data_IF_321433852418
#
_entry.id   IF_321433852418
#
_cell.length_a   1.000
_cell.length_b   1.000
_cell.length_c   1.000
_cell.angle_alpha   90.00
_cell.angle_beta   90.00
_cell.angle_gamma   90.00
#
_symmetry.space_group_name_H-M   'P 1'
#
loop_
_entity.id
_entity.type
_entity.pdbx_description
1 polymer ?
#
# COMPACT_ATOMS: atom_id res chain seq x y z
N UNK A 1 8.48 -35.21 8.39
CA UNK A 1 7.40 -35.68 9.22
C UNK A 1 6.82 -34.61 9.37
N UNK A 2 5.06 -34.69 9.43
CA UNK A 2 4.51 -33.47 10.06
C UNK A 2 5.37 -33.05 11.68
N UNK A 3 4.91 -31.75 12.32
CA UNK A 3 5.52 -31.61 13.36
C UNK A 3 4.58 -31.84 14.69
N UNK A 4 4.28 -31.68 15.59
CA UNK A 4 3.64 -31.80 16.73
C UNK A 4 2.05 -31.09 16.95
N UNK A 5 2.52 -29.57 15.97
CA UNK A 5 1.41 -28.90 15.67
C UNK A 5 0.87 -29.45 14.71
N UNK A 6 1.40 -29.49 13.64
CA UNK A 6 0.67 -29.92 11.88
C UNK A 6 -0.61 -30.90 12.44
N UNK A 7 -0.24 -32.07 13.87
CA UNK A 7 -1.06 -32.80 14.65
C UNK A 7 -1.77 -32.44 15.03
N UNK A 8 -2.25 -31.65 15.60
CA UNK A 8 -3.71 -30.69 16.46
C UNK A 8 -4.19 -30.80 15.38
N UNK A 9 -5.97 -30.77 16.00
CA UNK A 9 -6.79 -30.54 15.36
C UNK A 9 -6.64 -29.04 14.86
N UNK A 10 -7.53 -28.54 13.75
CA UNK A 10 -7.49 -27.24 12.97
C UNK A 10 -7.75 -26.04 14.19
N UNK A 11 -8.85 -26.40 14.98
CA UNK A 11 -9.39 -25.01 15.60
C UNK A 11 -8.52 -25.39 16.80
N UNK A 12 -7.64 -26.12 17.59
CA UNK A 12 -6.25 -25.86 18.39
C UNK A 12 -5.49 -25.43 17.66
N UNK A 13 -4.83 -25.26 16.82
CA UNK A 13 -4.06 -24.93 15.87
C UNK A 13 -4.47 -23.31 15.81
N UNK A 14 -5.81 -22.98 15.20
CA UNK A 14 -5.89 -21.28 15.23
C UNK A 14 -6.06 -20.90 16.74
N UNK A 15 -6.41 -21.85 17.73
CA UNK A 15 -5.99 -20.69 19.41
C UNK A 15 -4.88 -20.72 19.29
N UNK A 16 -3.64 -21.77 19.30
CA UNK A 16 -2.58 -21.89 19.47
C UNK A 16 -1.52 -20.52 18.47
N UNK A 17 -2.16 -20.28 17.13
CA UNK A 17 -1.33 -19.32 16.44
C UNK A 17 -1.89 -17.98 17.33
N UNK A 18 -3.30 -17.93 17.39
CA UNK A 18 -4.16 -16.67 18.18
C UNK A 18 -3.30 -15.88 18.93
N UNK A 19 -2.72 -16.49 19.63
CA UNK A 19 -1.95 -16.41 20.90
C UNK A 19 -0.61 -15.72 20.10
N UNK A 20 0.05 -15.63 18.81
CA UNK A 20 1.49 -15.14 18.19
C UNK A 20 0.97 -13.96 17.69
N UNK A 21 2.33 -13.02 18.34
CA UNK A 21 2.77 -11.88 18.17
C UNK A 21 3.24 -11.72 16.23
N UNK A 22 2.85 -11.21 15.40
CA UNK A 22 2.75 -10.60 14.17
C UNK A 22 4.28 -11.30 13.80
N UNK A 23 5.61 -10.69 14.32
CA UNK A 23 6.86 -11.06 14.03
C UNK A 23 6.81 -13.11 14.02
N UNK A 24 6.30 -13.61 15.13
CA UNK A 24 6.24 -14.85 15.17
C UNK A 24 5.46 -15.89 13.92
N UNK A 25 4.48 -14.91 13.96
CA UNK A 25 3.38 -15.36 12.82
C UNK A 25 4.21 -15.13 11.21
N UNK A 26 4.73 -14.22 10.77
CA UNK A 26 5.56 -14.56 9.93
C UNK A 26 6.51 -15.47 9.83
N UNK A 27 7.50 -15.41 11.05
CA UNK A 27 8.99 -16.35 11.04
C UNK A 27 8.15 -17.76 10.75
N UNK A 28 6.97 -18.35 11.88
CA UNK A 28 6.21 -19.08 11.39
C UNK A 28 5.75 -19.26 9.88
N UNK A 29 5.47 -19.15 9.11
CA UNK A 29 5.11 -18.81 8.19
C UNK A 29 6.13 -19.54 6.90
N UNK A 30 7.38 -18.87 7.61
CA UNK A 30 8.18 -19.29 6.81
C UNK A 30 9.03 -21.30 6.77
N UNK A 31 9.08 -21.20 8.09
CA UNK A 31 9.60 -22.46 8.23
C UNK A 31 8.86 -24.10 7.47
N UNK A 32 7.93 -24.35 6.99
CA UNK A 32 7.95 -25.24 6.22
C UNK A 32 6.25 -24.78 5.36
N UNK A 33 6.35 -25.67 4.46
CA UNK A 33 5.21 -25.46 3.24
C UNK A 33 3.51 -25.60 4.18
N UNK A 34 3.47 -26.48 5.04
CA UNK A 34 2.52 -26.91 5.49
C UNK A 34 1.76 -25.02 6.23
N UNK A 35 2.79 -24.61 7.30
CA UNK A 35 2.84 -23.46 7.78
C UNK A 35 2.70 -21.93 6.74
N UNK A 36 3.10 -22.32 5.83
CA UNK A 36 3.39 -21.15 4.52
C UNK A 36 2.05 -21.58 3.83
N UNK A 37 1.18 -22.20 4.18
CA UNK A 37 0.03 -22.29 3.52
C UNK A 37 -1.35 -22.23 4.27
N UNK A 38 -0.92 -22.24 5.72
CA UNK A 38 -1.54 -22.05 6.74
C UNK A 38 -2.26 -20.87 7.67
N UNK A 39 -1.13 -20.21 7.81
CA UNK A 39 -0.66 -19.22 8.47
C UNK A 39 -0.56 -17.79 7.35
N UNK A 40 -1.33 -16.92 7.79
CA UNK A 40 -1.89 -15.51 7.00
C UNK A 40 -1.27 -14.41 8.37
N UNK A 41 -0.04 -14.31 8.28
CA UNK A 41 0.20 -12.96 9.20
C UNK A 41 -0.53 -11.97 9.45
N UNK A 42 -1.22 -11.36 8.00
CA UNK A 42 -1.57 -10.56 8.05
C UNK A 42 -2.86 -10.58 8.42
N UNK A 43 -3.66 -11.25 7.99
CA UNK A 43 -5.18 -11.67 8.18
C UNK A 43 -5.54 -12.13 10.21
N UNK A 44 -4.67 -12.62 10.57
CA UNK A 44 -4.63 -13.02 12.08
C UNK A 44 -3.45 -12.46 13.13
N UNK A 45 -2.80 -11.46 12.64
CA UNK A 45 -2.51 -10.58 13.98
C UNK A 45 -3.41 -9.22 14.27
N UNK A 46 -2.75 -8.97 15.53
CA UNK A 46 -3.73 -8.19 16.04
C UNK A 46 -3.49 -6.40 15.21
N UNK A 47 -4.32 -5.60 14.93
CA UNK A 47 -3.86 -4.58 14.18
C UNK A 47 -2.85 -3.36 14.78
N UNK A 48 -2.86 -3.11 15.83
CA UNK A 48 -1.94 -2.31 16.91
C UNK A 48 -0.31 -3.43 17.10
N UNK A 49 -0.26 -4.51 17.17
CA UNK A 49 1.10 -5.31 17.04
C UNK A 49 1.47 -5.14 15.54
N UNK A 50 0.49 -5.10 14.80
CA UNK A 50 1.22 -5.12 13.34
C UNK A 50 1.85 -3.75 12.97
N UNK A 51 1.08 -2.77 13.45
CA UNK A 51 1.61 -1.05 13.92
C UNK A 51 2.93 -1.47 14.03
N UNK A 52 3.28 -1.86 15.70
CA UNK A 52 4.20 -1.68 16.56
C UNK A 52 5.72 -2.38 15.15
N UNK A 53 5.45 -3.84 14.81
CA UNK A 53 5.83 -4.22 14.20
C UNK A 53 6.44 -3.21 13.31
N UNK A 54 5.96 -3.05 12.79
CA UNK A 54 6.15 -2.01 11.17
C UNK A 54 7.35 -0.65 11.53
N UNK A 55 6.39 -0.36 12.33
CA UNK A 55 7.80 0.86 13.76
C UNK A 55 8.58 0.80 13.89
N UNK A 56 8.91 -0.33 14.51
CA UNK A 56 10.43 -0.63 15.07
C UNK A 56 10.97 -1.11 14.13
N UNK A 57 10.39 -1.85 12.55
CA UNK A 57 11.29 -2.39 11.50
C UNK A 57 11.30 -1.16 10.94
N UNK A 58 10.68 0.15 10.61
CA UNK A 58 11.34 1.38 9.88
C UNK A 58 12.62 2.14 10.63
N UNK A 59 12.40 2.06 12.26
CA UNK A 59 13.41 2.67 13.39
C UNK A 59 14.50 2.04 13.23
N UNK A 60 14.81 0.55 13.65
CA UNK A 60 15.74 -0.31 14.60
C UNK A 60 16.85 -0.79 13.76
N UNK A 61 16.19 -0.76 12.10
CA UNK A 61 17.04 -1.34 11.13
C UNK A 61 17.90 -0.56 10.30
N UNK A 62 19.42 -0.79 10.49
CA UNK A 62 20.12 0.52 9.57
C UNK A 62 19.92 0.65 8.25
N UNK A 63 19.45 -0.46 7.15
CA UNK A 63 18.99 -0.05 5.89
C UNK A 63 17.91 0.80 5.66
N UNK A 64 17.33 1.15 7.16
CA UNK A 64 16.06 2.18 6.48
C UNK A 64 16.18 3.62 7.08
N UNK A 65 17.48 3.84 8.08
CA UNK A 65 17.56 5.06 7.96
C UNK A 65 18.28 6.65 7.15
N UNK A 66 17.87 7.39 6.85
CA UNK A 66 18.30 8.15 6.53
C UNK A 66 20.18 8.54 6.03
N UNK A 67 19.92 8.85 4.76
CA UNK A 67 21.43 9.28 5.09
C UNK A 67 21.47 10.77 3.97
N UNK A 68 22.28 11.77 4.67
CA UNK A 68 22.25 12.83 4.88
C UNK A 68 24.22 13.09 3.97
N UNK A 69 24.88 12.00 4.00
CA UNK A 69 26.63 12.03 3.58
C UNK A 69 26.82 11.84 1.84
N UNK A 70 26.87 13.67 1.90
CA UNK A 70 27.71 13.55 0.63
C UNK A 70 26.79 13.56 -0.32
N UNK A 71 27.21 12.99 -1.85
CA UNK A 71 26.54 12.73 -2.90
C UNK A 71 25.21 11.64 -2.58
N UNK A 72 25.47 10.86 -1.68
CA UNK A 72 24.01 9.65 -1.54
C UNK A 72 23.46 10.08 -0.23
N UNK A 73 22.61 11.24 -0.79
CA UNK A 73 21.28 11.69 -0.41
C UNK A 73 20.55 10.47 -0.12
N UNK A 74 19.92 9.71 0.55
CA UNK A 74 18.94 8.95 0.82
C UNK A 74 17.75 9.32 1.84
N UNK A 75 16.72 9.65 1.57
CA UNK A 75 15.66 10.11 2.59
C UNK A 75 15.42 8.94 3.67
N UNK A 76 15.53 7.87 3.34
CA UNK A 76 15.04 6.78 4.33
C UNK A 76 13.98 5.90 3.49
N UNK A 77 13.99 4.52 4.32
CA UNK A 77 13.13 4.28 4.10
C UNK A 77 11.71 4.15 4.84
N UNK A 78 10.48 3.96 4.44
CA UNK A 78 9.19 4.48 4.69
C UNK A 78 7.89 3.05 5.10
N UNK A 79 7.63 3.27 6.67
CA UNK A 79 6.36 2.46 6.74
C UNK A 79 4.85 2.74 6.15
N UNK A 80 4.80 1.33 5.66
CA UNK A 80 2.75 1.14 5.36
C UNK A 80 2.18 0.85 6.41
N UNK A 81 1.14 1.59 6.74
CA UNK A 81 0.82 0.76 7.80
C UNK A 81 -0.97 0.06 7.49
N UNK A 82 -1.12 0.21 6.02
CA UNK A 82 -2.17 -1.11 5.37
C UNK A 82 -1.86 -2.44 5.14
N UNK A 83 -0.21 -2.29 4.22
CA UNK A 83 0.59 -3.51 4.03
C UNK A 83 1.55 -4.33 5.58
N UNK A 84 1.73 -2.71 6.32
CA UNK A 84 2.67 -3.41 7.24
C UNK A 84 4.35 -3.43 7.16
N UNK A 85 4.42 -3.35 5.89
CA UNK A 85 5.83 -3.24 5.24
C UNK A 85 6.74 -1.97 5.34
N UNK A 86 7.43 -2.29 5.27
CA UNK A 86 8.59 -0.94 4.90
C UNK A 86 9.30 -0.60 3.71
N UNK A 87 9.08 -0.36 3.36
CA UNK A 87 9.47 0.11 1.48
C UNK A 87 10.29 1.83 0.70
N UNK A 88 10.78 1.39 0.08
CA UNK A 88 11.29 2.52 -0.54
C UNK A 88 10.52 3.98 -0.71
N UNK A 89 11.41 4.93 -0.63
CA UNK A 89 10.40 6.25 -1.03
C UNK A 89 9.66 5.93 -2.60
N UNK A 90 10.35 5.82 -3.43
CA UNK A 90 9.37 5.15 -4.44
C UNK A 90 8.04 4.90 -4.88
N UNK A 91 7.98 4.21 -3.39
CA UNK A 91 6.46 3.70 -3.34
C UNK A 91 5.55 4.52 -2.73
N UNK A 92 6.26 5.26 -2.07
CA UNK A 92 5.08 6.66 -1.72
C UNK A 92 4.87 7.88 -2.76
N UNK A 93 3.63 8.33 -2.42
CA UNK A 93 3.30 9.67 -2.76
C UNK A 93 4.02 10.60 -1.78
N UNK A 94 4.09 11.84 -2.48
CA UNK A 94 4.59 13.05 -1.93
C UNK A 94 3.67 13.61 -1.65
N UNK A 95 2.23 13.68 -2.22
CA UNK A 95 1.45 14.68 -1.38
C UNK A 95 -0.01 13.69 -1.00
N UNK A 96 0.64 12.31 -0.61
CA UNK A 96 -0.53 11.32 0.17
C UNK A 96 -1.78 12.00 0.80
N UNK A 97 -3.16 11.78 0.88
CA UNK A 97 -3.81 12.57 1.42
C UNK A 97 -3.98 11.57 2.86
N UNK A 98 -3.88 12.79 3.24
CA UNK A 98 -4.20 12.82 5.44
C UNK A 98 -5.56 12.16 5.87
N UNK A 99 -6.33 12.58 5.15
CA UNK A 99 -8.01 11.96 5.61
C UNK A 99 -8.53 11.49 4.53
N UNK A 100 -9.94 10.62 4.71
CA UNK A 100 -10.90 10.57 3.54
C UNK A 100 -12.31 10.05 5.07
N UNK A 101 -13.24 10.37 3.92
CA UNK A 101 -15.03 10.17 4.28
C UNK A 101 -14.77 8.36 3.84
N UNK A 102 -15.95 7.81 4.68
CA UNK A 102 -16.21 6.65 4.96
C UNK A 102 -17.41 6.54 4.59
N UNK A 103 -18.70 5.63 4.08
CA UNK A 103 -19.87 5.71 4.22
C UNK A 103 -20.35 4.53 5.49
N UNK A 104 -21.34 4.61 5.67
CA UNK A 104 -21.53 3.12 6.34
C UNK A 104 -20.94 1.67 6.16
N UNK A 105 -21.12 1.46 4.80
CA UNK A 105 -20.33 0.52 4.51
C UNK A 105 -18.82 0.21 4.45
N UNK A 106 -18.22 1.23 5.08
CA UNK A 106 -17.09 1.69 4.77
C UNK A 106 -16.40 1.74 3.61
N UNK A 107 -17.19 2.07 2.71
CA UNK A 107 -16.55 2.75 0.95
C UNK A 107 -16.48 4.17 1.46
N UNK A 108 -14.96 4.71 0.53
CA UNK A 108 -14.46 5.83 0.56
C UNK A 108 -15.89 6.71 -0.24
N UNK A 109 -16.06 8.17 0.26
CA UNK A 109 -16.78 9.12 -0.14
C UNK A 109 -15.71 10.18 -1.57
N UNK A 110 -16.46 9.93 -2.31
CA UNK A 110 -15.07 10.72 -3.56
C UNK A 110 -16.51 11.49 -4.23
N UNK A 111 -17.69 10.68 -5.28
CA UNK A 111 -18.19 11.41 -6.14
C UNK A 111 -19.40 12.16 -5.45
N UNK A 112 -19.53 12.56 -4.42
CA UNK A 112 -21.01 13.05 -3.49
C UNK A 112 -19.81 13.95 -2.42
N UNK A 113 -20.94 14.84 -1.95
CA UNK A 113 -20.28 15.56 -0.41
C UNK A 113 -20.64 14.60 0.29
N UNK A 114 -19.57 14.62 1.60
CA UNK A 114 -19.95 13.90 2.67
C UNK A 114 -20.96 14.40 3.34
N UNK A 115 -22.13 13.50 4.09
CA UNK A 115 -23.00 13.16 4.66
C UNK A 115 -22.59 13.76 6.13
N UNK A 116 -22.59 14.54 7.14
CA UNK A 116 -21.72 14.63 8.47
C UNK A 116 -22.82 13.71 9.53
N UNK A 117 -23.94 13.60 9.19
CA UNK A 117 -24.84 12.32 9.77
C UNK A 117 -24.52 11.06 9.69
N UNK A 118 -23.73 10.37 8.48
CA UNK A 118 -23.24 9.05 8.14
C UNK A 118 -22.30 8.43 7.99
N UNK A 119 -21.81 9.61 7.13
CA UNK A 119 -20.03 9.63 6.70
C UNK A 119 -18.94 9.97 7.72
N UNK A 120 -18.17 9.20 8.23
CA UNK A 120 -17.04 9.07 8.88
C UNK A 120 -16.00 9.36 8.58
N UNK A 121 -15.47 10.88 8.77
CA UNK A 121 -13.67 11.55 9.06
C UNK A 121 -13.12 9.99 9.45
N UNK A 122 -11.92 9.78 8.53
CA UNK A 122 -10.91 8.95 9.21
C UNK A 122 -9.58 9.36 9.25
N UNK A 123 -8.97 9.73 9.91
CA UNK A 123 -7.50 9.69 9.62
C UNK A 123 -6.06 8.73 9.31
N UNK A 124 -5.90 8.95 8.35
CA UNK A 124 -5.34 7.67 7.36
C UNK A 124 -3.72 8.17 8.16
N UNK A 125 -2.97 7.34 8.70
CA UNK A 125 -1.59 7.49 8.58
C UNK A 125 -0.86 6.55 7.18
N UNK A 126 0.75 6.85 6.64
CA UNK A 126 1.15 6.59 6.34
C UNK A 126 0.76 5.44 5.22
N UNK A 127 0.63 5.39 3.94
CA UNK A 127 0.26 3.98 3.01
C UNK A 127 1.15 4.31 1.30
N UNK A 128 1.75 3.05 1.30
CA UNK A 128 2.41 2.76 -0.42
C UNK A 128 1.27 2.97 -1.17
N UNK A 129 1.42 3.24 -2.61
CA UNK A 129 0.65 3.98 -3.47
C UNK A 129 -0.03 2.57 -3.88
N UNK A 130 0.22 1.51 -3.98
CA UNK A 130 -0.33 -0.18 -4.17
C UNK A 130 -1.34 -0.06 -3.11
N UNK A 131 -1.50 0.17 -2.07
CA UNK A 131 -2.53 -0.07 -1.10
C UNK A 131 -3.17 1.28 -0.95
N UNK A 132 -2.92 2.70 -1.69
CA UNK A 132 -4.08 3.37 -1.50
C UNK A 132 -4.71 3.10 -3.22
N UNK A 133 -3.89 2.67 -4.22
CA UNK A 133 -5.47 2.37 -5.06
C UNK A 133 -5.69 1.40 -5.28
N UNK A 134 -5.51 0.07 -3.88
CA UNK A 134 -6.25 -1.03 -3.66
C UNK A 134 -7.27 -0.86 -3.03
N UNK A 135 -7.07 -0.05 -2.09
CA UNK A 135 -8.13 0.37 -0.75
C UNK A 135 -9.28 1.41 -1.89
N UNK A 136 -8.68 2.10 -2.89
CA UNK A 136 -9.63 2.89 -3.55
C UNK A 136 -9.27 4.20 -3.35
N UNK A 137 -8.43 4.45 -2.13
CA UNK A 137 -7.83 5.86 -1.71
C UNK A 137 -7.32 6.73 -2.56
N UNK A 138 -6.19 5.98 -3.29
CA UNK A 138 -6.27 7.01 -4.67
C UNK A 138 -6.98 6.52 -5.96
N UNK A 139 -8.31 7.31 -6.69
CA UNK A 139 -9.04 6.94 -7.48
C UNK A 139 -8.35 6.89 -9.03
N UNK A 140 -8.78 6.47 -10.17
CA UNK A 140 -8.24 5.82 -11.21
C UNK A 140 -8.46 7.51 -11.59
N UNK A 141 -7.39 8.22 -12.83
CA UNK A 141 -6.72 9.46 -13.45
C UNK A 141 -6.72 9.88 -11.90
N UNK A 142 -5.71 9.83 -10.65
CA UNK A 142 -5.30 10.87 -9.64
C UNK A 142 -3.43 10.27 -10.63
N UNK A 143 -3.16 11.70 -10.51
CA UNK A 143 -1.52 12.06 -11.17
C UNK A 143 -1.15 12.22 -9.70
N UNK A 144 0.25 11.34 -9.30
CA UNK A 144 1.19 10.75 -8.13
C UNK A 144 2.13 11.40 -8.33
N UNK A 145 2.65 12.24 -7.40
CA UNK A 145 4.65 12.21 -7.58
C UNK A 145 4.95 11.59 -6.47
N UNK A 146 5.98 10.51 -6.38
CA UNK A 146 6.81 10.12 -6.08
C UNK A 146 7.46 10.58 -4.92
N UNK A 147 7.58 10.28 -3.52
CA UNK A 147 9.11 10.84 -3.03
C UNK A 147 10.32 10.85 -2.93
N UNK A 148 10.87 10.32 -4.60
CA UNK A 148 11.50 10.59 -5.31
C UNK A 148 11.72 11.63 -6.52
N UNK A 149 10.30 12.03 -6.89
CA UNK A 149 10.19 12.93 -8.00
C UNK A 149 9.34 12.36 -9.16
N UNK A 150 9.16 11.13 -9.28
CA UNK A 150 8.92 10.34 -10.45
C UNK A 150 7.70 10.79 -10.27
N UNK A 151 6.41 11.02 -11.67
CA UNK A 151 5.34 11.21 -11.53
C UNK A 151 4.88 10.29 -12.27
N UNK A 152 3.43 9.77 -11.79
CA UNK A 152 3.04 8.85 -11.91
C UNK A 152 1.40 8.53 -12.37
N UNK A 153 0.57 8.27 -12.64
CA UNK A 153 -0.57 8.22 -13.19
C UNK A 153 -1.66 6.72 -12.42
N UNK A 154 -2.87 6.76 -12.14
CA UNK A 154 -3.14 5.10 -12.24
C UNK A 154 -4.46 5.45 -13.47
N UNK A 155 -4.14 4.29 -13.89
CA UNK A 155 -5.49 3.89 -15.10
C UNK A 155 -6.89 3.43 -14.71
N UNK A 156 -7.73 3.66 -15.36
CA UNK A 156 -9.43 3.33 -15.12
C UNK A 156 -8.93 1.85 -14.73
N UNK A 157 -7.90 1.09 -14.80
CA UNK A 157 -7.85 -0.50 -14.28
C UNK A 157 -7.14 -0.66 -12.97
N UNK A 158 -6.87 0.34 -12.08
CA UNK A 158 -5.89 0.59 -11.58
C UNK A 158 -4.58 0.29 -11.42
N UNK A 159 -4.50 0.00 -12.78
CA UNK A 159 -3.24 -0.02 -12.79
C UNK A 159 -2.10 1.50 -12.34
N UNK A 160 -1.08 1.56 -12.01
CA UNK A 160 0.11 2.45 -12.01
C UNK A 160 0.81 2.72 -12.99
N UNK A 161 1.14 3.88 -13.81
CA UNK A 161 2.10 3.70 -14.75
C UNK A 161 2.80 5.16 -14.53
N UNK A 162 4.29 4.88 -14.93
CA UNK A 162 5.43 5.82 -15.23
C UNK A 162 5.21 6.77 -16.41
N UNK A 163 5.21 8.34 -15.71
CA UNK A 163 4.85 9.41 -17.26
C UNK A 163 6.63 9.90 -17.18
N UNK A 164 7.38 9.88 -18.18
CA UNK A 164 6.61 9.75 -19.56
C UNK A 164 6.30 8.68 -20.52
N UNK A 165 6.69 7.55 -19.29
CA UNK A 165 6.81 6.17 -20.41
C UNK A 165 5.72 5.49 -20.83
N UNK A 166 4.76 5.72 -19.75
CA UNK A 166 3.75 5.20 -20.54
C UNK A 166 2.26 6.17 -20.10
N UNK A 167 1.92 6.66 -21.30
CA UNK A 167 0.38 7.87 -21.16
C UNK A 167 -0.59 7.22 -22.12
N UNK A 168 -0.77 5.62 -22.51
CA UNK A 168 -1.89 5.01 -22.58
C UNK A 168 -1.49 3.56 -22.16
N UNK A 169 -2.26 3.03 -21.18
CA UNK A 169 -2.18 1.88 -20.72
C UNK A 169 -2.48 0.63 -21.64
N UNK A 170 -1.67 -0.38 -21.53
CA UNK A 170 -1.36 -1.35 -22.51
C UNK A 170 -2.65 -2.43 -22.08
N UNK A 171 -2.97 -2.78 -20.94
CA UNK A 171 -3.92 -3.36 -21.13
C UNK A 171 -5.88 -2.72 -20.86
N UNK A 172 -5.34 -1.37 -20.17
CA UNK A 172 -7.04 -1.04 -20.03
C UNK A 172 -7.22 0.38 -21.15
N UNK A 173 -6.47 0.29 -22.14
CA UNK A 173 -6.45 0.99 -22.98
C UNK A 173 -6.64 2.89 -23.09
N UNK A 174 -6.79 3.07 -21.79
CA UNK A 174 -7.23 4.41 -21.13
C UNK A 174 -5.88 5.19 -21.30
N UNK A 175 -6.06 6.83 -21.74
CA UNK A 175 -5.27 7.42 -21.77
C UNK A 175 -4.95 8.33 -20.61
N UNK A 176 -3.72 8.53 -19.93
CA UNK A 176 -3.14 9.71 -18.86
C UNK A 176 -3.77 10.57 -19.10
N UNK A 177 -4.30 11.44 -18.30
CA UNK A 177 -5.43 12.99 -18.36
C UNK A 177 -4.29 14.05 -18.97
N UNK A 178 -3.07 13.91 -18.78
CA UNK A 178 -2.03 14.87 -18.62
C UNK A 178 -1.52 14.43 -20.39
N UNK A 179 -1.65 13.63 -20.52
CA UNK A 179 -1.43 13.12 -22.58
C UNK A 179 -2.06 14.35 -22.96
N UNK A 180 -0.44 14.88 -23.80
CA UNK A 180 -1.48 15.68 -24.82
C UNK A 180 -2.23 15.57 -26.10
N UNK A 181 -3.20 16.14 -25.81
CA UNK A 181 -4.32 16.06 -26.86
C UNK A 181 -3.30 16.43 -28.48
N UNK A 182 -3.43 15.82 -29.44
CA UNK A 182 -2.87 15.83 -31.22
C UNK A 182 -3.75 17.48 -30.83
N UNK A 183 -3.40 18.27 -31.54
CA UNK A 183 -3.92 20.01 -32.12
C UNK A 183 -4.51 19.20 -33.24
N UNK A 184 -5.81 18.98 -33.35
CA UNK A 184 -6.79 18.81 -34.77
C UNK A 184 -6.36 19.99 -35.45
N UNK A 185 -6.28 20.04 -36.80
CA UNK A 185 -6.25 21.26 -37.14
C UNK A 185 -4.83 22.46 -37.17
N UNK A 186 -3.64 22.34 -37.64
CA UNK A 186 -3.43 22.97 -38.01
C UNK A 186 -2.54 22.01 -39.74
N UNK A 187 -3.23 21.68 -40.64
CA UNK A 187 -2.92 21.73 -41.90
C UNK A 187 -2.16 23.07 -42.81
N UNK A 188 -1.50 22.20 -43.67
CA UNK A 188 -0.17 22.72 -44.74
C UNK A 188 -1.01 23.58 -45.27
N UNK A 189 -0.43 25.46 -44.93
CA UNK A 189 -0.28 26.18 -45.99
C UNK A 189 0.97 26.26 -46.76
#
# INVERSE_FOLDING_TARGET
>A
MPSLIERLPQEIQKVVFSHLDYQSLIHLSTMNRYFYQTINPQGMADPADKAQFVMRAAKDFPQHRPSEKGHDYKPGNFECYICFRVRSPEHFDMLQPQSVYVDVNGHIVRDREPDSRTDKLIMLRRFCISCGVEAGIHAPFDCLTTRTGRDLWVCRCRRVWSKPGCLRCPDCHGDCPLRPRRKLGVDRA
#
